data_IF_344946144243
#
_entry.id   IF_344946144243
#
_cell.length_a   1.000
_cell.length_b   1.000
_cell.length_c   1.000
_cell.angle_alpha   90.00
_cell.angle_beta   90.00
_cell.angle_gamma   90.00
#
_symmetry.space_group_name_H-M   'P 1'
#
loop_
_entity.id
_entity.type
_entity.pdbx_description
1 polymer ?
#
# COMPACT_ATOMS: atom_id res chain seq x y z
N UNK A 1 -17.68 -27.30 -7.04
CA UNK A 1 -16.31 -26.20 -7.24
C UNK A 1 -14.98 -26.94 -7.00
N UNK A 2 -14.55 -27.52 -8.06
CA UNK A 2 -13.64 -28.37 -7.75
C UNK A 2 -12.31 -27.50 -7.94
N UNK A 3 -11.19 -27.39 -6.97
CA UNK A 3 -10.15 -26.45 -7.85
C UNK A 3 -9.32 -27.61 -8.38
N UNK A 4 -8.77 -27.01 -9.73
CA UNK A 4 -7.58 -28.24 -10.33
C UNK A 4 -6.38 -27.81 -10.09
N UNK A 5 -5.85 -28.68 -9.02
CA UNK A 5 -4.59 -28.14 -9.08
C UNK A 5 -3.17 -28.00 -9.81
N UNK A 6 -3.45 -28.53 -11.36
CA UNK A 6 -2.84 -28.83 -12.47
C UNK A 6 -2.61 -27.52 -12.93
N UNK A 7 -4.04 -26.38 -13.00
CA UNK A 7 -3.91 -25.56 -13.80
C UNK A 7 -3.13 -24.07 -12.95
N UNK A 8 -3.54 -24.40 -12.14
CA UNK A 8 -2.33 -23.09 -11.02
C UNK A 8 -0.67 -23.52 -11.54
N UNK A 9 -0.35 -24.47 -11.20
CA UNK A 9 1.10 -25.50 -11.99
C UNK A 9 1.38 -24.81 -13.17
N UNK A 10 0.50 -24.86 -14.01
CA UNK A 10 0.42 -24.14 -15.35
C UNK A 10 0.59 -22.78 -15.55
N UNK A 11 -0.47 -22.15 -14.80
CA UNK A 11 -0.01 -20.88 -14.69
C UNK A 11 1.24 -20.16 -14.14
N UNK A 12 1.50 -21.29 -13.08
CA UNK A 12 3.41 -20.86 -12.58
C UNK A 12 4.28 -20.79 -13.89
N UNK A 13 4.40 -22.00 -14.71
CA UNK A 13 4.75 -22.19 -15.10
C UNK A 13 4.67 -21.36 -16.06
N UNK A 14 3.87 -20.65 -17.18
CA UNK A 14 3.70 -19.78 -17.67
C UNK A 14 4.37 -18.53 -17.30
N UNK A 15 4.41 -18.09 -16.11
CA UNK A 15 4.64 -16.95 -15.39
C UNK A 15 5.99 -17.05 -15.37
N UNK A 16 6.69 -18.23 -15.31
CA UNK A 16 8.15 -17.99 -15.51
C UNK A 16 8.78 -18.70 -16.83
N UNK A 17 7.82 -18.67 -17.71
CA UNK A 17 8.76 -18.28 -19.05
C UNK A 17 8.56 -17.35 -20.07
N UNK A 18 7.66 -16.18 -19.10
CA UNK A 18 7.29 -14.68 -19.35
C UNK A 18 8.66 -13.96 -19.92
N UNK A 19 8.92 -13.81 -20.80
CA UNK A 19 9.97 -12.78 -21.18
C UNK A 19 9.97 -11.31 -20.41
N UNK A 20 8.41 -10.83 -20.29
CA UNK A 20 8.50 -9.16 -19.45
C UNK A 20 8.96 -9.36 -18.05
N UNK A 21 9.19 -10.76 -17.23
CA UNK A 21 9.58 -10.46 -16.34
C UNK A 21 11.58 -10.49 -16.23
N UNK A 22 11.94 -10.92 -17.01
CA UNK A 22 13.45 -11.36 -17.43
C UNK A 22 14.05 -9.67 -18.15
N UNK A 23 12.96 -8.95 -18.33
CA UNK A 23 13.47 -7.88 -18.26
C UNK A 23 13.79 -6.58 -17.74
N UNK A 24 12.88 -6.75 -16.82
CA UNK A 24 12.58 -6.10 -14.98
C UNK A 24 13.55 -6.30 -14.46
N UNK A 25 14.19 -7.74 -14.33
CA UNK A 25 15.32 -8.20 -13.28
C UNK A 25 16.79 -8.39 -14.20
N UNK A 26 16.84 -7.73 -15.47
CA UNK A 26 18.14 -7.49 -15.69
C UNK A 26 18.80 -5.60 -15.50
N UNK A 27 17.31 -5.44 -15.37
CA UNK A 27 17.17 -3.78 -15.82
C UNK A 27 18.00 -2.97 -14.62
N UNK A 28 18.21 -3.58 -13.01
CA UNK A 28 18.32 -3.10 -11.83
C UNK A 28 19.67 -3.74 -11.40
N UNK A 29 21.12 -3.89 -12.16
CA UNK A 29 21.97 -4.25 -12.02
C UNK A 29 23.35 -3.39 -12.89
N UNK A 30 22.98 -2.26 -12.89
CA UNK A 30 24.17 -1.49 -13.19
C UNK A 30 24.06 -0.06 -13.25
N UNK A 31 24.42 0.40 -11.85
CA UNK A 31 24.37 1.72 -11.26
C UNK A 31 25.30 2.32 -9.83
N UNK A 32 26.98 2.08 -10.93
CA UNK A 32 27.80 2.34 -9.46
C UNK A 32 28.53 3.99 -9.61
N UNK A 33 28.14 5.15 -8.81
CA UNK A 33 28.56 6.11 -8.66
C UNK A 33 30.03 6.33 -8.70
N UNK A 34 30.73 6.53 -9.58
CA UNK A 34 32.36 6.83 -9.57
C UNK A 34 32.82 8.11 -10.00
N UNK A 35 33.38 9.11 -9.26
CA UNK A 35 33.98 10.46 -9.57
C UNK A 35 34.72 11.16 -10.79
N UNK A 36 35.14 12.16 -11.30
CA UNK A 36 35.43 13.05 -12.27
C UNK A 36 36.82 13.12 -12.36
N UNK A 37 37.57 13.00 -14.00
CA UNK A 37 38.46 13.30 -14.04
C UNK A 37 38.56 13.29 -16.15
N UNK A 38 38.38 14.62 -15.92
CA UNK A 38 39.57 15.38 -17.51
C UNK A 38 39.82 14.58 -18.41
N UNK A 39 39.37 15.67 -19.35
CA UNK A 39 40.00 15.53 -20.78
C UNK A 39 38.77 15.51 -22.26
N UNK A 40 38.74 16.71 -22.78
CA UNK A 40 38.39 16.67 -24.33
C UNK A 40 39.19 15.91 -25.40
N UNK A 41 38.64 15.86 -26.67
CA UNK A 41 37.64 15.91 -27.43
C UNK A 41 37.40 14.81 -28.86
N UNK A 42 36.04 14.74 -29.70
CA UNK A 42 36.35 14.21 -30.85
C UNK A 42 35.08 13.84 -31.60
N UNK A 43 34.33 14.40 -32.52
CA UNK A 43 33.71 13.98 -33.41
C UNK A 43 31.95 13.00 -33.44
N UNK A 44 31.24 13.71 -33.78
CA UNK A 44 30.20 13.75 -34.56
C UNK A 44 30.52 12.75 -36.04
N UNK A 45 29.68 11.72 -36.41
CA UNK A 45 28.64 12.27 -37.30
C UNK A 45 27.06 11.32 -37.16
N UNK A 46 25.78 11.52 -37.66
CA UNK A 46 25.27 10.86 -38.09
C UNK A 46 24.85 9.64 -38.26
N UNK A 47 23.45 9.45 -37.94
CA UNK A 47 22.14 8.93 -39.21
C UNK A 47 20.70 8.28 -38.36
N UNK A 48 19.89 9.43 -38.79
CA UNK A 48 18.28 8.91 -38.58
C UNK A 48 18.41 7.72 -40.02
N UNK A 49 17.34 6.93 -38.75
CA UNK A 49 16.43 6.06 -40.17
C UNK A 49 15.09 6.16 -39.22
N UNK A 50 13.76 6.38 -40.18
CA UNK A 50 12.17 6.71 -39.55
C UNK A 50 11.77 5.65 -39.70
N UNK A 51 10.88 5.44 -38.50
CA UNK A 51 9.50 4.78 -38.54
C UNK A 51 9.31 3.35 -39.15
N UNK A 52 8.60 2.53 -38.18
CA UNK A 52 7.14 2.85 -38.64
C UNK A 52 5.84 2.05 -37.15
N UNK A 53 5.32 3.11 -37.14
CA UNK A 53 4.69 3.10 -35.94
C UNK A 53 3.52 1.64 -36.45
N UNK A 54 3.88 0.51 -35.55
CA UNK A 54 2.59 -0.40 -35.35
C UNK A 54 2.34 -0.79 -33.70
N UNK A 55 1.19 -0.45 -33.52
CA UNK A 55 0.36 -1.12 -32.18
C UNK A 55 0.88 -1.75 -30.85
N UNK A 56 1.43 -0.57 -29.81
CA UNK A 56 1.21 -0.73 -28.56
C UNK A 56 0.12 -2.03 -28.17
N UNK A 57 0.42 -3.10 -27.99
CA UNK A 57 -1.00 -3.90 -27.25
C UNK A 57 -0.83 -3.64 -26.03
N UNK A 58 -1.18 -2.99 -25.16
CA UNK A 58 -1.46 -2.58 -24.14
C UNK A 58 -1.98 -3.84 -23.29
N UNK A 59 -1.33 -3.94 -22.07
CA UNK A 59 -2.08 -5.26 -21.01
C UNK A 59 -3.59 -5.01 -20.52
N UNK A 60 -3.95 -3.52 -21.09
CA UNK A 60 -5.20 -3.28 -21.11
C UNK A 60 -6.43 -3.70 -22.45
N UNK A 61 -5.79 -4.59 -23.56
CA UNK A 61 -6.52 -4.97 -24.50
C UNK A 61 -6.83 -6.40 -24.10
N UNK A 62 -5.86 -7.14 -23.68
CA UNK A 62 -6.37 -8.21 -23.03
C UNK A 62 -7.25 -8.25 -21.76
N UNK A 63 -7.34 -7.27 -21.09
CA UNK A 63 -8.09 -7.69 -20.24
C UNK A 63 -9.51 -6.92 -20.44
N UNK A 64 -9.39 -6.49 -21.53
CA UNK A 64 -11.16 -6.25 -22.35
C UNK A 64 -12.08 -7.42 -23.12
N UNK A 65 -10.67 -8.27 -23.11
CA UNK A 65 -11.54 -9.70 -23.99
C UNK A 65 -11.55 -10.44 -23.10
N UNK A 66 -11.83 -10.40 -21.86
CA UNK A 66 -11.84 -11.33 -20.97
C UNK A 66 -13.39 -11.19 -19.79
N UNK A 67 -14.49 -10.15 -20.79
CA UNK A 67 -15.56 -10.40 -20.41
C UNK A 67 -16.76 -10.96 -21.68
N UNK A 68 -17.08 -12.31 -21.12
CA UNK A 68 -17.81 -13.06 -21.49
C UNK A 68 -19.13 -12.87 -21.36
N UNK A 69 -20.06 -11.95 -21.27
CA UNK A 69 -21.69 -11.88 -21.20
C UNK A 69 -22.15 -10.45 -20.95
N UNK A 70 -22.83 -9.96 -21.76
CA UNK A 70 -23.66 -8.88 -21.32
C UNK A 70 -24.72 -8.85 -23.14
N UNK A 71 -24.34 -9.83 -24.11
CA UNK A 71 -25.56 -8.47 -25.56
C UNK A 71 -27.28 -8.13 -24.92
N UNK A 72 -27.41 -7.23 -24.53
CA UNK A 72 -28.49 -6.58 -25.38
C UNK A 72 -29.15 -7.40 -25.70
N UNK A 73 -30.82 -6.93 -25.09
CA UNK A 73 -32.24 -7.45 -25.80
C UNK A 73 -33.17 -5.83 -24.97
N UNK A 74 -33.70 -5.79 -26.10
CA UNK A 74 -34.90 -4.94 -26.07
C UNK A 74 -36.03 -5.26 -26.04
N UNK A 75 -37.23 -4.42 -25.06
CA UNK A 75 -38.24 -4.35 -25.78
C UNK A 75 -39.92 -4.21 -24.69
N UNK A 76 -40.19 -2.53 -24.99
CA UNK A 76 -41.65 -2.66 -23.83
C UNK A 76 -43.22 -3.25 -23.88
N UNK A 77 -44.06 -2.44 -23.56
CA UNK A 77 -44.96 -2.50 -22.94
C UNK A 77 -46.30 -3.18 -22.33
N UNK A 78 -46.98 -3.10 -21.99
CA UNK A 78 -49.02 -3.22 -21.52
C UNK A 78 -49.17 -2.80 -20.23
N UNK A 79 -50.31 -2.12 -19.69
CA UNK A 79 -51.05 -1.49 -18.89
C UNK A 79 -52.28 -2.51 -18.30
N UNK A 80 -52.69 -1.88 -17.11
CA UNK A 80 -53.58 -2.29 -16.12
C UNK A 80 -53.28 -2.28 -14.73
N UNK A 81 -53.90 -1.65 -13.75
CA UNK A 81 -54.66 -0.57 -13.15
C UNK A 81 -55.12 -0.76 -11.72
N UNK A 82 -55.65 0.43 -11.29
CA UNK A 82 -56.35 0.73 -10.57
C UNK A 82 -55.98 0.55 -9.26
N UNK A 83 -55.74 1.36 -7.85
CA UNK A 83 -56.50 1.89 -6.36
C UNK A 83 -56.23 0.79 -4.94
N UNK A 84 -55.42 1.90 -4.74
CA UNK A 84 -55.83 2.02 -3.67
C UNK A 84 -54.73 3.36 -2.49
N UNK A 85 -55.86 4.15 -2.24
CA UNK A 85 -55.31 5.80 -1.49
C UNK A 85 -55.36 5.40 -0.12
N UNK A 86 -53.75 5.41 0.35
CA UNK A 86 -53.63 6.05 1.60
C UNK A 86 -52.81 6.84 1.92
N UNK A 87 -52.78 8.09 2.39
CA UNK A 87 -52.43 9.72 2.78
C UNK A 87 -50.72 8.92 3.10
N UNK A 88 -49.54 10.80 3.29
CA UNK A 88 -48.52 9.50 3.56
C UNK A 88 -48.06 10.22 4.75
N UNK A 89 -46.92 9.26 5.03
CA UNK A 89 -46.08 9.99 6.33
C UNK A 89 -44.56 10.19 5.46
N UNK A 90 -43.95 11.30 5.43
CA UNK A 90 -42.52 11.64 5.06
C UNK A 90 -41.39 10.77 5.64
N UNK A 91 -41.68 9.34 5.23
CA UNK A 91 -40.37 8.24 5.28
C UNK A 91 -39.77 9.30 4.00
N UNK A 92 -38.39 9.78 4.53
CA UNK A 92 -37.32 10.32 3.77
C UNK A 92 -36.86 9.36 2.85
N UNK A 93 -37.40 9.09 1.91
CA UNK A 93 -36.46 8.19 0.63
C UNK A 93 -35.10 8.82 0.56
N UNK A 94 -34.36 8.14 1.35
CA UNK A 94 -33.04 8.23 0.91
C UNK A 94 -32.49 7.65 0.29
N UNK A 95 -32.20 8.13 -1.06
CA UNK A 95 -32.06 7.73 -2.42
C UNK A 95 -30.94 6.68 -2.16
N UNK A 96 -31.13 5.44 -2.64
CA UNK A 96 -30.31 4.35 -2.87
C UNK A 96 -28.68 5.15 -3.07
N UNK A 97 -28.23 6.00 -1.97
CA UNK A 97 -27.11 6.39 -2.08
C UNK A 97 -25.89 4.94 -2.38
N UNK A 98 -24.93 5.05 -3.77
CA UNK A 98 -24.08 3.75 -3.74
C UNK A 98 -23.52 3.63 -2.31
N UNK A 99 -23.29 2.48 -2.09
CA UNK A 99 -22.65 2.37 -0.44
C UNK A 99 -20.89 2.80 -1.12
N UNK A 100 -20.82 3.29 -0.77
CA UNK A 100 -18.93 3.40 -0.66
C UNK A 100 -18.20 2.88 -0.77
N UNK A 101 -18.51 1.75 0.70
CA UNK A 101 -17.99 0.63 1.27
C UNK A 101 -17.76 -0.53 0.47
N UNK A 102 -18.71 -0.61 -0.73
CA UNK A 102 -18.96 -2.04 -1.22
C UNK A 102 -18.08 -1.65 -3.36
N UNK A 103 -18.16 -0.39 -3.11
CA UNK A 103 -17.88 -0.05 -4.80
C UNK A 103 -16.35 -0.87 -5.24
N UNK A 104 -16.40 -1.36 -6.53
CA UNK A 104 -15.00 -1.77 -7.09
C UNK A 104 -13.95 -0.68 -7.22
N UNK A 105 -12.62 -1.29 -7.58
CA UNK A 105 -11.67 0.08 -7.48
C UNK A 105 -11.77 0.78 -8.70
N UNK A 106 -12.70 0.00 -9.48
CA UNK A 106 -12.58 0.98 -10.77
C UNK A 106 -13.65 2.02 -10.55
N UNK A 107 -14.99 1.61 -10.26
CA UNK A 107 -15.81 2.32 -9.72
C UNK A 107 -15.33 3.98 -8.72
N UNK A 108 -14.89 3.49 -7.85
CA UNK A 108 -14.03 4.38 -7.12
C UNK A 108 -13.28 5.42 -8.00
N UNK A 109 -12.40 5.19 -8.98
CA UNK A 109 -11.57 6.01 -9.59
C UNK A 109 -12.18 7.17 -9.95
N UNK A 110 -13.14 7.63 -10.54
CA UNK A 110 -13.92 8.90 -10.74
C UNK A 110 -13.78 9.82 -10.20
N UNK A 111 -14.20 9.04 -8.39
CA UNK A 111 -14.79 9.31 -7.17
C UNK A 111 -12.93 10.44 -6.49
N UNK A 112 -12.05 9.57 -6.52
CA UNK A 112 -10.66 9.49 -6.09
C UNK A 112 -10.54 10.70 -6.80
N UNK A 113 -10.43 11.10 -8.16
CA UNK A 113 -9.97 12.14 -9.27
C UNK A 113 -10.73 13.43 -8.53
N UNK A 114 -11.79 13.16 -8.49
CA UNK A 114 -12.28 14.29 -7.80
C UNK A 114 -12.65 14.89 -5.64
N UNK A 115 -12.20 14.07 -5.44
CA UNK A 115 -11.60 13.77 -3.97
C UNK A 115 -10.20 14.60 -3.77
N UNK A 116 -9.11 14.38 -4.70
CA UNK A 116 -8.17 14.66 -4.56
C UNK A 116 -7.77 16.24 -5.22
N UNK A 117 -8.72 16.69 -6.11
CA UNK A 117 -8.65 18.19 -6.81
C UNK A 117 -8.85 18.78 -5.50
N UNK A 118 -9.66 18.48 -4.17
CA UNK A 118 -10.05 19.18 -3.25
C UNK A 118 -9.06 19.50 -1.77
N UNK A 119 -8.53 20.34 -1.79
CA UNK A 119 -7.52 21.20 -0.96
C UNK A 119 -7.59 20.87 0.60
N UNK A 120 -8.48 20.53 1.08
CA UNK A 120 -9.22 20.17 2.50
C UNK A 120 -8.82 18.80 2.38
N UNK A 121 -8.87 17.93 1.51
CA UNK A 121 -8.39 16.49 1.70
C UNK A 121 -6.71 16.40 1.37
N UNK A 122 -6.87 17.23 0.38
CA UNK A 122 -5.13 17.03 0.55
C UNK A 122 -4.33 17.46 1.91
N UNK A 123 -5.02 18.47 2.50
CA UNK A 123 -4.19 18.81 3.85
C UNK A 123 -4.51 17.83 4.80
N UNK A 124 -5.61 17.33 4.57
CA UNK A 124 -6.21 16.08 5.89
C UNK A 124 -5.06 15.04 5.27
N UNK A 125 -5.00 14.79 4.12
CA UNK A 125 -4.03 13.24 3.63
C UNK A 125 -2.59 14.09 4.22
N UNK A 126 -1.98 14.60 3.86
CA UNK A 126 -0.83 15.09 4.45
C UNK A 126 -0.71 15.19 6.27
N UNK A 127 -1.58 15.73 6.53
CA UNK A 127 -1.61 15.58 8.42
C UNK A 127 -1.64 13.93 8.69
N UNK A 128 -2.42 13.42 7.85
CA UNK A 128 -2.44 11.87 8.57
C UNK A 128 -0.75 11.12 8.28
N UNK A 129 -0.33 11.68 6.94
CA UNK A 129 1.16 11.05 6.35
C UNK A 129 1.87 11.84 7.55
N UNK A 130 1.56 12.88 8.33
CA UNK A 130 2.71 13.56 9.24
C UNK A 130 2.65 12.64 10.63
N UNK A 131 1.62 12.31 10.38
CA UNK A 131 1.05 11.94 12.45
C UNK A 131 1.79 10.33 12.32
N UNK A 132 1.62 9.62 10.61
CA UNK A 132 2.52 8.18 10.34
C UNK A 132 3.74 8.54 11.01
N UNK A 133 4.56 9.70 10.33
CA UNK A 133 6.19 9.28 10.65
C UNK A 133 6.07 10.02 11.81
N UNK A 134 5.82 10.84 12.59
CA UNK A 134 5.54 11.26 14.25
C UNK A 134 5.66 9.89 14.82
N UNK A 135 4.62 8.93 14.53
CA UNK A 135 4.82 7.71 15.03
C UNK A 135 5.69 6.65 14.45
N UNK A 136 5.97 6.93 13.77
CA UNK A 136 7.35 6.00 13.03
C UNK A 136 8.77 6.29 14.11
N UNK A 137 8.76 7.68 13.64
CA UNK A 137 9.86 7.99 14.82
C UNK A 137 9.75 8.02 16.21
N UNK A 138 9.13 8.06 16.89
CA UNK A 138 8.73 7.84 18.56
C UNK A 138 8.81 6.35 18.82
N UNK A 139 8.23 5.24 17.31
CA UNK A 139 8.54 4.23 17.90
C UNK A 139 10.50 3.86 17.76
N UNK A 140 10.83 4.19 16.15
CA UNK A 140 12.27 4.14 16.47
C UNK A 140 13.22 4.43 17.38
N UNK A 141 12.72 6.10 18.00
CA UNK A 141 13.11 6.23 18.94
C UNK A 141 13.49 5.50 20.34
N UNK A 142 12.28 5.23 20.33
CA UNK A 142 11.80 4.09 21.47
C UNK A 142 12.93 2.47 21.57
N UNK A 143 12.68 1.94 19.84
CA UNK A 143 13.47 0.70 20.27
C UNK A 143 15.20 1.43 20.50
N UNK A 144 15.47 2.16 20.06
CA UNK A 144 16.50 2.84 20.24
C UNK A 144 17.17 3.22 22.04
N UNK A 145 16.24 3.11 22.55
CA UNK A 145 16.20 3.60 24.06
C UNK A 145 16.49 1.64 24.50
N UNK A 146 15.48 0.73 24.45
CA UNK A 146 15.80 -0.49 24.20
C UNK A 146 17.29 -0.92 24.26
N UNK A 147 18.07 -0.99 23.31
CA UNK A 147 18.96 -1.02 22.66
C UNK A 147 20.00 -0.54 23.38
N UNK A 148 19.94 1.01 24.09
CA UNK A 148 20.69 1.78 25.17
C UNK A 148 21.24 1.04 25.97
N UNK A 149 19.52 0.78 27.07
CA UNK A 149 19.49 -0.05 27.94
C UNK A 149 20.01 -1.17 27.86
N UNK A 150 20.54 -1.85 27.14
CA UNK A 150 20.86 -3.13 27.18
C UNK A 150 22.34 -2.50 26.98
N UNK A 151 23.35 -2.05 26.61
CA UNK A 151 24.81 -1.63 26.53
C UNK A 151 24.99 -1.20 27.62
N UNK A 152 24.01 -0.64 28.24
CA UNK A 152 24.24 0.02 29.37
C UNK A 152 24.35 -1.19 30.86
N UNK A 153 23.73 -2.30 30.37
CA UNK A 153 23.30 -3.10 31.38
C UNK A 153 24.73 -3.84 31.52
N UNK A 154 25.15 -4.45 29.72
CA UNK A 154 26.44 -4.84 29.29
C UNK A 154 27.74 -3.84 30.02
N UNK A 155 27.66 -2.64 29.72
CA UNK A 155 28.79 -1.63 30.34
C UNK A 155 29.06 -2.18 32.10
N UNK A 156 27.55 -2.40 32.53
CA UNK A 156 27.67 -2.54 33.94
C UNK A 156 28.40 -3.90 34.58
N UNK A 157 27.83 -4.96 34.26
CA UNK A 157 28.05 -5.61 34.02
C UNK A 157 29.86 -6.53 33.88
N UNK A 158 30.12 -5.69 32.79
CA UNK A 158 31.79 -5.49 32.61
C UNK A 158 32.26 -5.02 33.34
N UNK A 159 32.02 -3.36 34.02
CA UNK A 159 32.66 -3.09 34.96
C UNK A 159 32.64 -3.56 36.54
N UNK A 160 31.34 -3.95 37.00
CA UNK A 160 31.38 -5.22 37.80
C UNK A 160 32.79 -5.72 37.76
N UNK A 161 31.89 -6.57 36.66
CA UNK A 161 33.50 -7.59 37.00
C UNK A 161 34.82 -7.49 36.94
N UNK A 162 35.29 -6.37 36.27
CA UNK A 162 36.43 -6.33 36.52
C UNK A 162 36.89 -5.11 38.29
N UNK A 163 35.78 -5.01 38.91
CA UNK A 163 36.08 -4.29 39.98
C UNK A 163 36.59 -5.92 40.75
N UNK A 164 35.87 -6.68 40.42
CA UNK A 164 35.46 -7.89 41.44
C UNK A 164 36.63 -8.79 41.28
N UNK A 165 37.23 -8.67 40.08
CA UNK A 165 38.75 -9.54 39.50
C UNK A 165 38.37 -10.74 38.75
N UNK A 166 37.17 -10.80 38.61
CA UNK A 166 36.20 -12.23 38.13
C UNK A 166 35.80 -11.89 36.40
N UNK A 167 36.50 -12.16 35.87
CA UNK A 167 35.79 -12.31 34.18
C UNK A 167 34.27 -12.19 34.00
N UNK A 168 33.99 -11.74 33.07
CA UNK A 168 31.99 -11.78 33.01
C UNK A 168 32.41 -13.07 31.74
N UNK A 169 31.49 -14.06 32.90
CA UNK A 169 31.40 -15.73 32.42
C UNK A 169 30.78 -15.74 30.62
N UNK A 170 30.81 -16.61 30.07
CA UNK A 170 29.66 -17.02 29.02
C UNK A 170 28.33 -16.81 29.19
N UNK A 171 27.94 -17.93 30.29
CA UNK A 171 26.61 -17.59 30.42
C UNK A 171 25.89 -16.14 30.56
N UNK A 172 27.06 -15.42 31.28
CA UNK A 172 26.07 -13.97 31.90
C UNK A 172 25.68 -13.19 30.41
N UNK A 173 27.13 -13.57 29.52
CA UNK A 173 26.85 -12.81 28.06
C UNK A 173 25.61 -13.06 27.84
N UNK A 174 25.48 -14.48 27.49
CA UNK A 174 24.45 -15.04 27.18
C UNK A 174 22.92 -14.77 28.10
N UNK A 175 22.86 -14.78 29.02
CA UNK A 175 21.65 -14.20 29.50
C UNK A 175 21.19 -13.05 29.12
N UNK A 176 22.09 -11.99 29.27
CA UNK A 176 22.06 -10.72 28.75
C UNK A 176 21.49 -10.49 27.02
N UNK A 177 21.68 -11.08 26.35
CA UNK A 177 21.47 -11.01 24.96
C UNK A 177 20.15 -12.04 25.09
N UNK A 178 19.90 -13.10 26.00
CA UNK A 178 18.55 -13.55 25.67
C UNK A 178 17.74 -12.17 26.38
N UNK A 179 18.07 -11.40 27.33
CA UNK A 179 16.91 -10.50 28.02
C UNK A 179 17.02 -9.67 26.78
N UNK A 180 18.06 -9.00 25.84
CA UNK A 180 18.11 -7.80 24.89
C UNK A 180 16.63 -8.72 23.85
N UNK A 181 16.69 -9.89 23.62
CA UNK A 181 15.99 -9.97 22.15
C UNK A 181 14.42 -10.66 22.93
N UNK A 182 14.53 -11.08 23.96
CA UNK A 182 12.95 -10.81 25.15
C UNK A 182 12.23 -9.02 25.01
N UNK A 183 13.01 -8.18 25.39
CA UNK A 183 13.02 -7.35 25.88
C UNK A 183 12.51 -6.75 24.18
N UNK A 184 13.35 -7.30 23.22
CA UNK A 184 12.61 -6.70 21.71
C UNK A 184 11.86 -7.12 21.60
N UNK A 185 11.20 -8.37 21.34
CA UNK A 185 9.79 -8.86 21.66
C UNK A 185 8.68 -8.31 22.25
N UNK A 186 8.82 -8.17 23.22
CA UNK A 186 7.67 -7.78 24.09
C UNK A 186 7.29 -6.34 23.51
N UNK A 187 8.70 -5.40 22.94
CA UNK A 187 8.27 -4.07 22.24
C UNK A 187 7.45 -4.43 21.03
N UNK A 188 7.75 -5.19 20.20
CA UNK A 188 7.38 -5.30 18.89
C UNK A 188 5.83 -5.70 19.21
N UNK A 189 5.42 -6.83 20.15
CA UNK A 189 3.94 -7.49 20.06
C UNK A 189 3.38 -5.91 20.56
N UNK A 190 4.08 -6.05 22.15
CA UNK A 190 3.08 -4.55 22.85
C UNK A 190 2.65 -3.62 22.58
N UNK A 191 4.04 -2.82 21.76
CA UNK A 191 3.69 -1.65 21.47
C UNK A 191 4.23 -1.09 20.40
N UNK A 192 4.47 -1.79 19.38
CA UNK A 192 5.16 -1.36 17.74
C UNK A 192 3.79 -2.06 17.01
N UNK A 193 3.23 -3.49 16.81
CA UNK A 193 1.62 -4.16 16.84
C UNK A 193 0.52 -2.95 17.24
N UNK A 194 0.30 -3.18 18.43
CA UNK A 194 -0.78 -2.05 18.86
C UNK A 194 -0.97 -0.79 18.42
N UNK A 195 0.04 -0.57 18.46
CA UNK A 195 0.39 1.08 18.11
C UNK A 195 -0.33 0.97 16.51
N UNK A 196 0.60 0.44 15.62
CA UNK A 196 0.51 0.30 14.06
C UNK A 196 -1.22 -0.06 14.29
N UNK A 197 -1.98 -0.59 15.00
CA UNK A 197 -3.53 -1.30 14.61
C UNK A 197 -4.29 0.02 15.00
N UNK A 198 -3.80 0.71 15.78
CA UNK A 198 -4.61 1.61 16.78
C UNK A 198 -4.39 3.02 15.82
N UNK A 199 -2.97 3.35 14.77
CA UNK A 199 -2.97 4.18 13.80
C UNK A 199 -4.05 3.92 12.59
N UNK A 200 -3.86 2.56 12.23
CA UNK A 200 -4.60 2.08 10.53
C UNK A 200 -6.07 2.37 10.89
N UNK A 201 -6.89 2.07 12.21
CA UNK A 201 -7.89 1.89 12.74
C UNK A 201 -8.60 3.69 12.57
N UNK A 202 -7.39 4.31 12.82
CA UNK A 202 -7.68 6.18 13.31
C UNK A 202 -7.59 6.53 11.15
N UNK A 203 -6.60 5.72 10.92
CA UNK A 203 -6.23 6.09 9.51
C UNK A 203 -7.85 5.74 8.42
N UNK A 204 -7.88 4.76 8.76
CA UNK A 204 -9.20 4.22 7.92
C UNK A 204 -10.66 5.08 8.66
N UNK A 205 -10.80 5.41 9.84
CA UNK A 205 -11.85 6.22 10.28
C UNK A 205 -12.05 7.68 9.75
N UNK A 206 -10.85 7.91 9.66
CA UNK A 206 -10.25 9.32 8.74
C UNK A 206 -11.15 9.37 7.55
N UNK A 207 -10.29 8.78 7.00
CA UNK A 207 -10.68 8.20 5.58
C UNK A 207 -11.75 8.48 4.91
N UNK A 208 -12.96 7.37 6.00
CA UNK A 208 -14.03 6.79 5.65
C UNK A 208 -14.80 8.12 5.75
N UNK A 209 -14.38 9.03 6.82
CA UNK A 209 -15.08 10.21 7.23
C UNK A 209 -14.95 11.60 6.22
N UNK A 210 -13.63 11.63 5.09
CA UNK A 210 -13.37 11.85 4.14
C UNK A 210 -14.32 11.89 3.01
N UNK A 211 -14.92 10.58 3.23
CA UNK A 211 -15.97 10.07 1.78
C UNK A 211 -14.90 9.14 0.67
N UNK A 212 -13.87 8.85 1.15
CA UNK A 212 -12.82 7.90 0.21
C UNK A 212 -14.02 6.71 -0.06
N UNK A 213 -14.21 6.38 -1.13
CA UNK A 213 -14.24 4.76 -1.27
C UNK A 213 -13.93 3.93 -1.20
N UNK A 214 -14.18 2.27 -0.84
CA UNK A 214 -14.22 1.06 -0.43
C UNK A 214 -12.70 1.75 1.11
N UNK A 215 -13.25 2.78 2.01
CA UNK A 215 -12.42 2.54 2.97
C UNK A 215 -13.55 2.58 4.31
N UNK A 216 -13.19 1.78 5.17
CA UNK A 216 -13.83 1.82 6.78
C UNK A 216 -12.86 0.72 7.52
N UNK A 217 -13.47 0.57 8.71
CA UNK A 217 -12.47 -0.16 9.78
C UNK A 217 -13.04 -1.26 9.28
N UNK A 218 -11.98 -2.00 9.31
CA UNK A 218 -12.18 -3.80 8.65
C UNK A 218 -10.03 -4.01 9.06
N UNK A 219 -10.89 -5.66 9.50
CA UNK A 219 -9.16 -6.89 9.70
C UNK A 219 -9.68 -7.67 8.68
N UNK A 220 -10.19 -7.61 7.61
CA UNK A 220 -10.18 -8.53 6.69
C UNK A 220 -8.85 -8.38 5.65
N UNK A 221 -8.56 -9.49 5.04
CA UNK A 221 -7.17 -9.27 4.45
C UNK A 221 -7.83 -8.63 2.81
N UNK A 222 -8.85 -9.61 2.37
CA UNK A 222 -9.44 -9.29 1.10
C UNK A 222 -9.72 -7.48 0.95
N UNK A 223 -10.48 -7.30 1.98
CA UNK A 223 -11.16 -5.70 2.32
C UNK A 223 -9.48 -4.87 2.27
N UNK A 224 -8.47 -5.02 2.93
CA UNK A 224 -7.64 -4.24 3.16
C UNK A 224 -6.67 -4.45 2.08
N UNK A 225 -6.28 -5.41 0.92
CA UNK A 225 -6.06 -5.37 -0.23
C UNK A 225 -6.21 -4.04 -1.15
N UNK A 226 -7.86 -4.15 -1.04
CA UNK A 226 -8.75 -3.30 -1.77
C UNK A 226 -8.23 -2.36 -1.24
N UNK A 227 -8.13 -1.58 0.13
CA UNK A 227 -8.17 -0.34 0.63
C UNK A 227 -6.68 0.30 0.38
N UNK A 228 -5.74 -0.39 0.17
CA UNK A 228 -4.46 -0.50 -0.29
C UNK A 228 -4.14 0.18 -1.64
N UNK A 229 -5.29 -0.71 -2.72
CA UNK A 229 -5.02 -0.35 -3.70
C UNK A 229 -5.58 0.84 -4.09
N UNK A 230 -6.82 1.74 -3.54
CA UNK A 230 -7.12 2.62 -3.33
C UNK A 230 -6.50 3.70 -3.06
N UNK A 231 -6.15 3.38 -2.01
CA UNK A 231 -4.85 4.36 -1.57
C UNK A 231 -3.56 4.75 -1.96
N UNK A 232 -2.69 3.82 -2.64
CA UNK A 232 -2.27 3.59 -3.46
C UNK A 232 -2.25 4.72 -4.79
N UNK A 233 -3.30 4.77 -5.45
CA UNK A 233 -4.36 5.62 -6.86
C UNK A 233 -4.25 6.99 -5.90
N UNK A 234 -4.10 7.17 -4.65
CA UNK A 234 -5.09 8.38 -4.29
C UNK A 234 -3.54 8.98 -3.84
N UNK A 235 -2.66 8.49 -3.77
CA UNK A 235 -1.03 8.53 -3.04
C UNK A 235 -0.29 9.09 -4.39
N UNK A 236 -0.39 8.26 -5.41
CA UNK A 236 -0.06 8.43 -6.38
C UNK A 236 -0.22 9.90 -6.96
N UNK A 237 -1.77 10.13 -6.89
CA UNK A 237 -2.17 11.21 -8.02
C UNK A 237 -2.16 12.49 -6.95
N UNK A 238 -2.05 12.22 -5.38
CA UNK A 238 -1.70 14.10 -4.72
C UNK A 238 0.48 14.07 -5.50
N UNK A 239 0.93 13.00 -5.56
CA UNK A 239 2.25 13.36 -6.16
C UNK A 239 2.41 14.09 -7.56
N UNK A 240 1.58 14.00 -8.21
CA UNK A 240 1.77 14.58 -9.40
C UNK A 240 0.91 15.93 -9.55
N UNK A 241 -0.35 16.26 -8.83
CA UNK A 241 -0.99 17.13 -8.51
C UNK A 241 0.62 18.36 -7.81
N UNK A 242 1.22 17.68 -6.88
CA UNK A 242 2.65 18.76 -6.07
C UNK A 242 3.56 19.05 -7.39
N UNK A 243 4.18 17.88 -8.53
CA UNK A 243 4.93 18.45 -9.24
C UNK A 243 4.71 19.37 -10.19
N UNK A 244 3.51 19.76 -10.27
CA UNK A 244 2.44 20.58 -11.29
C UNK A 244 2.79 22.31 -10.78
N UNK A 245 2.72 22.44 -9.14
CA UNK A 245 2.79 23.61 -8.99
C UNK A 245 4.19 24.49 -8.75
#
# INVERSE_FOLDING_TARGET
MDYDPNRINELLAQLQNSTAFQSVVTSNSNQTPSLPADGTPTSTPASIPSQPAASGSTVFDLLSRLNPGASSSNQPPRPVDESNEKSPTPFSVASPGLDLRFMTVQQALPLIAKLTQRAEFREKVKKLQETQNQLEQSLYATQQDVMRKHEHRIAYAKNKANIVGIPLGDKENQDLDSQLTDDMKKFHTNQVLVSWDAQRTKQQTQLESLGVPCMFVTSDPAALQRQQKVLRIVLDSLSESEDME
#
